data_IF_074114301958
#
_entry.id   IF_074114301958
#
_cell.length_a   1.000
_cell.length_b   1.000
_cell.length_c   1.000
_cell.angle_alpha   90.00
_cell.angle_beta   90.00
_cell.angle_gamma   90.00
#
_symmetry.space_group_name_H-M   'P 1'
#
loop_
_entity.id
_entity.type
_entity.pdbx_description
1 polymer ?
#
# COMPACT_ATOMS: atom_id res chain seq x y z
N UNK A 1 25.77 11.22 -35.56
CA UNK A 1 26.71 12.59 -34.72
C UNK A 1 25.81 12.67 -33.28
N UNK A 2 24.81 13.60 -34.44
CA UNK A 2 23.35 14.51 -33.22
C UNK A 2 23.03 12.74 -32.22
N UNK A 3 22.60 11.93 -32.78
CA UNK A 3 21.93 10.91 -31.92
C UNK A 3 22.57 10.13 -31.12
N UNK A 4 23.88 10.18 -31.16
CA UNK A 4 25.29 9.69 -30.12
C UNK A 4 24.94 10.68 -29.22
N UNK A 5 25.11 12.10 -29.07
CA UNK A 5 25.03 12.98 -28.19
C UNK A 5 23.83 13.01 -27.65
N UNK A 6 22.49 12.77 -28.09
CA UNK A 6 21.26 12.53 -27.11
C UNK A 6 21.23 11.36 -26.53
N UNK A 7 22.08 10.66 -27.14
CA UNK A 7 22.20 8.99 -26.10
C UNK A 7 23.43 9.40 -24.81
N UNK A 8 24.09 9.71 -24.94
CA UNK A 8 24.77 10.43 -24.19
C UNK A 8 24.68 11.19 -23.02
N UNK A 9 23.61 12.32 -23.36
CA UNK A 9 23.56 13.00 -22.46
C UNK A 9 22.16 12.24 -21.51
N UNK A 10 21.36 11.57 -22.75
CA UNK A 10 20.47 11.14 -21.31
C UNK A 10 20.23 10.06 -20.69
N UNK A 11 22.01 9.20 -21.05
CA UNK A 11 22.93 8.35 -19.89
C UNK A 11 23.29 8.98 -18.93
N UNK A 12 23.83 9.89 -19.43
CA UNK A 12 24.26 11.21 -17.95
C UNK A 12 23.36 11.16 -17.19
N UNK A 13 22.08 11.90 -17.32
CA UNK A 13 20.65 12.06 -16.70
C UNK A 13 20.33 10.95 -16.08
N UNK A 14 20.44 9.81 -16.43
CA UNK A 14 19.77 8.96 -15.89
C UNK A 14 21.09 8.31 -14.74
N UNK A 15 22.14 8.37 -14.70
CA UNK A 15 23.46 8.57 -13.59
C UNK A 15 23.10 9.41 -12.90
N UNK A 16 22.79 10.63 -13.02
CA UNK A 16 22.42 11.89 -12.04
C UNK A 16 20.87 11.41 -11.45
N UNK A 17 20.26 10.47 -11.55
CA UNK A 17 18.96 10.36 -10.53
C UNK A 17 19.49 9.76 -9.51
N UNK A 18 19.05 10.04 -8.30
CA UNK A 18 19.56 9.23 -7.22
C UNK A 18 18.87 8.10 -7.29
N UNK A 19 20.05 7.01 -7.26
CA UNK A 19 19.03 5.31 -7.43
C UNK A 19 18.31 5.80 -6.00
N UNK A 20 17.01 5.33 -6.35
CA UNK A 20 16.20 5.43 -4.84
C UNK A 20 16.21 4.56 -4.97
N UNK A 21 16.95 4.22 -3.95
CA UNK A 21 16.53 2.49 -3.09
C UNK A 21 14.76 2.41 -2.20
N UNK A 22 14.16 2.47 -2.92
CA UNK A 22 12.76 1.93 -2.65
C UNK A 22 13.09 0.49 -1.53
N UNK A 23 13.60 0.85 -0.48
CA UNK A 23 14.10 0.35 0.47
C UNK A 23 12.77 0.05 1.23
N UNK A 24 11.83 0.25 1.03
CA UNK A 24 10.35 -0.32 1.82
C UNK A 24 10.43 -1.72 1.53
N UNK A 25 10.20 -2.49 2.32
CA UNK A 25 9.92 -3.80 2.75
C UNK A 25 9.02 -4.43 1.95
N UNK A 26 8.53 -5.74 1.23
CA UNK A 26 7.16 -6.00 1.04
C UNK A 26 5.90 -5.28 2.00
N UNK A 27 5.93 -5.19 3.42
CA UNK A 27 5.27 -5.47 3.96
C UNK A 27 4.76 -3.76 4.39
N UNK A 28 5.83 -2.96 3.98
CA UNK A 28 5.76 -1.81 4.09
C UNK A 28 5.12 -1.26 2.64
N UNK A 29 5.68 -1.49 1.78
CA UNK A 29 4.89 -1.05 0.64
C UNK A 29 3.54 -1.73 0.13
N UNK A 30 3.24 -2.67 1.00
CA UNK A 30 1.44 -3.38 0.98
C UNK A 30 0.81 -2.21 1.87
N UNK A 31 1.32 -2.00 2.94
CA UNK A 31 1.03 -0.77 4.37
C UNK A 31 0.53 0.38 3.32
N UNK A 32 1.61 0.94 2.61
CA UNK A 32 1.91 2.33 1.93
C UNK A 32 0.25 2.08 1.12
N UNK A 33 0.55 0.87 -0.14
CA UNK A 33 -0.95 0.25 -0.95
C UNK A 33 -2.35 0.50 -0.68
N UNK A 34 -2.64 0.44 0.77
CA UNK A 34 -3.45 0.48 1.54
C UNK A 34 -3.67 1.73 1.88
N UNK A 35 -3.04 2.58 1.37
CA UNK A 35 -3.43 3.84 2.36
C UNK A 35 -2.77 4.19 3.88
N UNK A 36 -2.13 3.16 4.06
CA UNK A 36 -1.45 2.71 5.56
C UNK A 36 -0.32 3.38 5.65
N UNK A 37 -0.34 3.90 7.31
CA UNK A 37 0.83 4.79 7.70
C UNK A 37 1.63 3.88 8.73
N UNK A 38 2.88 3.55 8.51
CA UNK A 38 3.83 2.66 9.16
C UNK A 38 4.14 3.28 10.63
N UNK A 39 3.91 2.70 11.50
CA UNK A 39 3.74 3.44 13.28
C UNK A 39 5.55 2.21 14.10
N UNK A 40 5.63 2.91 14.93
CA UNK A 40 6.89 1.93 15.63
C UNK A 40 6.39 0.83 16.61
N UNK A 41 4.95 1.85 17.08
CA UNK A 41 4.89 1.42 18.40
C UNK A 41 3.27 0.70 18.88
N UNK A 42 2.31 1.78 18.36
CA UNK A 42 1.00 1.46 18.47
C UNK A 42 0.40 3.06 17.28
N UNK A 43 -0.90 2.59 16.73
CA UNK A 43 -2.22 2.90 16.31
C UNK A 43 -2.32 3.99 16.85
N UNK A 44 -2.85 5.41 16.63
CA UNK A 44 -3.59 6.24 16.80
C UNK A 44 -5.47 5.98 17.03
N UNK A 45 -5.51 6.33 18.39
CA UNK A 45 -7.08 6.30 18.28
C UNK A 45 -8.10 6.32 17.82
N UNK A 46 -7.39 7.44 16.32
CA UNK A 46 -8.52 7.30 15.06
C UNK A 46 -8.13 6.90 13.84
N UNK A 47 -6.92 5.48 14.11
CA UNK A 47 -5.83 4.71 12.91
C UNK A 47 -6.62 3.49 13.68
N UNK A 48 -6.98 1.98 12.42
CA UNK A 48 -6.75 0.70 13.35
C UNK A 48 -5.51 0.39 12.50
N UNK A 49 -5.46 -0.85 13.61
CA UNK A 49 -4.23 -1.67 13.07
C UNK A 49 -4.30 -2.69 11.97
N UNK A 50 -4.05 -2.38 10.52
CA UNK A 50 -4.28 -3.36 10.15
C UNK A 50 -3.33 -4.53 9.76
N UNK A 51 -2.11 -4.57 10.02
CA UNK A 51 -0.76 -5.80 9.96
C UNK A 51 0.36 -5.01 10.73
N UNK A 52 1.60 -5.31 10.15
CA UNK A 52 2.77 -5.07 10.46
C UNK A 52 3.31 -4.57 9.03
N UNK A 53 4.76 -3.80 9.26
CA UNK A 53 5.38 -2.90 8.26
C UNK A 53 6.90 -3.54 8.39
N UNK A 54 7.39 -3.97 9.43
CA UNK A 54 8.84 -4.19 9.96
C UNK A 54 8.79 -4.95 11.17
N UNK A 55 9.88 -5.62 11.46
CA UNK A 55 10.03 -6.14 13.41
C UNK A 55 9.45 -4.98 14.18
N UNK A 56 8.14 -5.44 15.02
CA UNK A 56 7.90 -4.44 16.19
C UNK A 56 6.90 -2.84 15.52
N UNK A 57 7.41 -2.90 14.07
CA UNK A 57 6.48 -1.95 13.47
C UNK A 57 4.39 -2.18 13.11
N UNK A 58 3.91 -1.40 13.35
CA UNK A 58 2.76 -1.81 12.96
C UNK A 58 1.96 -1.12 11.83
N UNK A 59 1.66 -1.49 10.53
CA UNK A 59 0.62 -0.62 10.13
C UNK A 59 -0.78 -0.08 10.21
N UNK A 60 -0.99 1.09 10.38
CA UNK A 60 -2.05 1.87 10.73
C UNK A 60 -2.67 2.66 9.48
N UNK A 61 -3.97 2.02 9.35
CA UNK A 61 -4.51 3.32 8.51
C UNK A 61 -5.94 4.07 9.30
N UNK A 62 -5.82 5.14 8.71
CA UNK A 62 -7.19 5.88 9.37
C UNK A 62 -8.41 5.18 8.82
N UNK A 63 -9.12 5.12 10.05
CA UNK A 63 -10.81 4.33 10.50
C UNK A 63 -11.97 5.17 9.42
N UNK A 64 -11.62 4.33 8.37
CA UNK A 64 -12.66 4.77 7.07
C UNK A 64 -14.03 5.54 7.85
N UNK A 65 -14.38 5.35 9.15
CA UNK A 65 -15.92 5.71 9.81
C UNK A 65 -15.54 7.04 10.08
N UNK A 66 -14.03 8.20 10.21
CA UNK A 66 -13.73 9.25 10.06
C UNK A 66 -13.49 9.70 8.54
N UNK A 67 -13.56 9.17 7.99
CA UNK A 67 -13.36 9.69 6.20
C UNK A 67 -14.95 9.75 5.85
N UNK A 68 -15.58 10.83 5.64
CA UNK A 68 -16.54 10.88 5.19
C UNK A 68 -16.86 10.79 3.55
N UNK A 69 -16.41 9.27 3.33
CA UNK A 69 -16.42 9.07 1.80
C UNK A 69 -17.77 8.36 1.76
N UNK A 70 -18.62 8.91 1.17
CA UNK A 70 -19.74 8.31 1.01
C UNK A 70 -19.82 7.21 0.46
N UNK A 71 -19.57 6.11 0.92
CA UNK A 71 -19.43 4.20 0.85
C UNK A 71 -21.02 4.25 -0.61
N UNK A 72 -20.82 4.02 -1.71
CA UNK A 72 -21.99 3.23 -2.23
C UNK A 72 -22.39 2.01 -1.50
N UNK A 73 -23.76 1.90 -1.33
CA UNK A 73 -24.01 0.67 -0.88
C UNK A 73 -23.61 -0.55 -1.97
N UNK A 74 -23.11 -1.14 -1.99
CA UNK A 74 -22.45 -2.19 -2.75
C UNK A 74 -23.22 -3.56 -1.76
N UNK A 75 -24.70 -3.43 -2.18
CA UNK A 75 -25.47 -4.73 -1.81
C UNK A 75 -24.84 -6.20 -2.58
N UNK A 76 -24.06 -6.64 -1.45
CA UNK A 76 -23.78 -7.67 -2.33
C UNK A 76 -25.01 -9.28 -2.09
N UNK A 77 -25.32 -9.01 -3.31
CA UNK A 77 -26.21 -10.74 -2.80
C UNK A 77 -25.92 -11.95 -2.67
N UNK A 78 -24.65 -12.06 -1.89
CA UNK A 78 -23.84 -13.06 -1.44
C UNK A 78 -25.06 -13.70 -0.92
N UNK A 79 -25.28 -15.11 -1.79
CA UNK A 79 -25.77 -16.24 -1.03
C UNK A 79 -25.13 -17.29 -0.80
N UNK A 80 -24.78 -17.91 0.19
CA UNK A 80 -24.21 -18.85 0.25
C UNK A 80 -24.86 -20.24 -0.09
N UNK A 81 -23.94 -21.05 -1.00
CA UNK A 81 -25.00 -22.47 -1.14
C UNK A 81 -24.87 -23.41 0.33
N UNK A 82 -26.30 -23.67 0.52
CA UNK A 82 -26.51 -25.25 1.46
C UNK A 82 -25.85 -26.47 1.05
N UNK A 83 -24.27 -26.38 1.86
CA UNK A 83 -23.74 -27.42 1.71
C UNK A 83 -24.69 -29.17 2.40
N UNK A 84 -25.28 -29.67 1.58
CA UNK A 84 -25.76 -30.93 1.85
C UNK A 84 -24.65 -31.78 2.30
N UNK A 85 -24.41 -32.54 3.66
CA UNK A 85 -23.82 -33.24 3.59
C UNK A 85 -23.98 -34.44 3.40
N UNK A 86 -23.04 -34.79 2.63
CA UNK A 86 -23.28 -36.28 1.73
C UNK A 86 -23.69 -37.45 3.19
N UNK A 87 -24.57 -38.38 2.94
CA UNK A 87 -24.17 -39.89 3.92
C UNK A 87 -23.59 -40.39 3.46
#
# INVERSE_FOLDING_TARGET
>A
MRLYLLLSTLLFLLGLLPRVRSGLGAAETHCVNLQGICRRDICKLIEDEIGACRRRWKCCRLWWVLLPIPTPVIFSDYQEPLQTKMK
#
